data_IF_168229201297
#
_entry.id   IF_168229201297
#
_cell.length_a   1.000
_cell.length_b   1.000
_cell.length_c   1.000
_cell.angle_alpha   90.00
_cell.angle_beta   90.00
_cell.angle_gamma   90.00
#
_symmetry.space_group_name_H-M   'P 1'
#
loop_
_entity.id
_entity.type
_entity.pdbx_description
1 polymer ?
#
# COMPACT_ATOMS: atom_id res chain seq x y z
N UNK A 1 -12.82 -0.12 38.13
CA UNK A 1 -13.09 -1.27 37.33
C UNK A 1 -13.05 -0.68 35.71
N UNK A 2 -12.18 0.35 35.27
CA UNK A 2 -12.13 0.98 33.75
C UNK A 2 -12.11 -0.34 32.85
N UNK A 3 -12.49 0.36 31.67
CA UNK A 3 -12.47 -0.97 30.64
C UNK A 3 -11.13 -1.33 30.19
N UNK A 4 -11.41 -2.70 29.61
CA UNK A 4 -10.70 -3.54 29.34
C UNK A 4 -9.74 -2.96 28.45
N UNK A 5 -8.73 -3.97 28.02
CA UNK A 5 -7.82 -3.76 26.77
C UNK A 5 -8.86 -3.08 25.24
N UNK A 6 -8.70 -1.90 24.99
CA UNK A 6 -9.64 -1.48 24.11
C UNK A 6 -8.59 -2.15 22.93
N UNK A 7 -9.79 -2.83 22.16
CA UNK A 7 -9.54 -3.58 20.78
C UNK A 7 -8.64 -2.40 19.64
N UNK A 8 -7.66 -2.03 19.98
CA UNK A 8 -6.33 -2.00 18.86
C UNK A 8 -6.80 -2.60 17.68
N UNK A 9 -8.27 -2.84 16.68
CA UNK A 9 -7.91 -3.08 15.37
C UNK A 9 -6.44 -2.35 14.97
N UNK A 10 -5.14 -3.20 15.35
CA UNK A 10 -4.68 -3.02 14.09
C UNK A 10 -5.40 -2.96 12.94
N UNK A 11 -6.25 -2.34 12.22
CA UNK A 11 -5.88 -2.76 11.09
C UNK A 11 -4.90 -3.77 9.93
N UNK A 12 -5.65 -4.62 9.61
CA UNK A 12 -4.62 -5.69 8.85
C UNK A 12 -4.52 -5.31 7.60
N UNK A 13 -4.08 -3.59 7.32
CA UNK A 13 -3.89 -2.98 6.09
C UNK A 13 -3.12 -3.30 5.45
N UNK A 14 -2.32 -2.94 3.73
CA UNK A 14 -1.36 -2.75 3.10
C UNK A 14 -0.91 -1.67 3.70
N UNK A 15 0.93 -1.49 3.90
CA UNK A 15 1.34 -0.47 4.18
C UNK A 15 2.69 -0.72 3.04
N UNK A 16 2.87 0.96 2.47
CA UNK A 16 4.39 1.08 1.97
C UNK A 16 5.39 1.88 2.80
N UNK A 17 6.32 0.51 2.61
CA UNK A 17 7.86 0.82 3.88
C UNK A 17 8.32 2.57 3.43
N UNK A 18 7.54 3.76 3.43
CA UNK A 18 8.13 5.16 3.57
C UNK A 18 8.01 5.34 4.85
N UNK A 19 8.78 6.52 5.01
CA UNK A 19 9.23 7.32 6.27
C UNK A 19 8.53 8.45 6.51
N UNK A 20 7.40 8.38 7.34
CA UNK A 20 6.45 7.67 8.12
C UNK A 20 5.78 6.97 6.89
N UNK A 21 5.49 5.19 7.50
CA UNK A 21 4.57 4.43 6.49
C UNK A 21 3.25 4.93 5.99
N UNK A 22 3.13 4.74 4.76
CA UNK A 22 2.27 5.31 3.98
C UNK A 22 1.04 3.96 4.06
N UNK A 23 -0.10 4.05 4.76
CA UNK A 23 -1.18 3.24 4.86
C UNK A 23 -1.90 3.20 3.09
N UNK A 24 -2.25 2.13 2.95
CA UNK A 24 -2.96 1.67 1.59
C UNK A 24 -4.25 1.06 1.69
N UNK A 25 -5.21 1.41 0.89
CA UNK A 25 -6.62 1.37 0.84
C UNK A 25 -6.57 0.35 -0.24
N UNK A 26 -6.46 -1.04 -0.07
CA UNK A 26 -6.95 -1.76 -1.28
C UNK A 26 -8.28 -2.71 -0.92
N UNK A 27 -9.30 -2.32 -1.99
CA UNK A 27 -10.59 -2.40 -1.75
C UNK A 27 -10.96 -3.75 -2.21
N UNK A 28 -10.25 -4.35 -3.50
CA UNK A 28 -10.45 -5.64 -3.75
C UNK A 28 -8.88 -6.62 -3.47
N UNK A 29 -9.80 -7.71 -3.57
CA UNK A 29 -8.67 -9.22 -3.14
C UNK A 29 -7.39 -8.86 -3.98
N UNK A 30 -6.64 -9.04 -3.21
CA UNK A 30 -4.88 -8.71 -4.12
C UNK A 30 -4.31 -9.66 -3.60
N UNK A 31 -4.00 -10.75 -4.74
CA UNK A 31 -3.34 -11.82 -4.58
C UNK A 31 -2.57 -12.01 -5.52
N UNK A 32 -2.63 -11.09 -6.68
CA UNK A 32 -1.18 -10.95 -7.26
C UNK A 32 -0.93 -9.62 -7.46
N UNK A 33 0.43 -8.87 -7.58
CA UNK A 33 0.88 -7.44 -7.34
C UNK A 33 1.60 -7.41 -9.10
N UNK A 34 1.55 -6.30 -9.68
CA UNK A 34 1.82 -5.91 -10.92
C UNK A 34 3.13 -5.10 -10.61
N UNK A 35 4.65 -5.23 -10.61
CA UNK A 35 5.60 -4.35 -10.79
C UNK A 35 6.09 -3.95 -11.91
N UNK A 36 6.07 -2.20 -12.44
CA UNK A 36 6.72 -1.92 -13.37
C UNK A 36 7.72 -0.61 -12.99
N UNK A 37 9.22 -1.25 -13.49
CA UNK A 37 9.79 -0.20 -13.41
C UNK A 37 10.34 1.07 -14.75
N UNK A 38 10.10 2.18 -14.34
CA UNK A 38 10.36 3.48 -15.07
C UNK A 38 11.85 3.60 -14.79
N UNK A 39 12.43 3.34 -15.80
CA UNK A 39 14.00 4.53 -15.39
C UNK A 39 13.81 5.66 -15.55
N UNK A 40 13.11 6.01 -16.86
CA UNK A 40 13.35 7.15 -17.82
C UNK A 40 12.42 8.09 -17.11
N UNK A 41 11.33 7.99 -16.46
CA UNK A 41 10.74 8.64 -15.64
C UNK A 41 10.69 8.86 -14.14
N UNK A 42 12.23 7.96 -13.68
CA UNK A 42 12.29 7.49 -12.49
C UNK A 42 10.84 7.44 -11.44
N UNK A 43 10.19 6.45 -11.68
CA UNK A 43 9.03 5.96 -10.97
C UNK A 43 8.85 3.99 -11.07
N UNK A 44 7.86 3.87 -9.81
CA UNK A 44 8.06 2.59 -9.63
C UNK A 44 6.65 2.33 -8.98
N UNK A 45 5.64 2.13 -10.26
CA UNK A 45 4.33 1.85 -9.67
C UNK A 45 3.89 0.31 -9.52
N UNK A 46 3.14 0.67 -8.55
CA UNK A 46 2.63 -1.37 -7.88
C UNK A 46 0.91 -1.06 -8.52
N UNK A 47 0.78 -1.94 -8.56
CA UNK A 47 -0.88 -2.42 -9.37
C UNK A 47 -1.47 -4.15 -8.65
N UNK A 48 -2.74 -3.58 -8.48
CA UNK A 48 -3.57 -5.19 -8.05
C UNK A 48 -3.87 -5.42 -9.44
N UNK A 49 -3.09 -6.58 -10.17
CA UNK A 49 -3.56 -7.52 -11.55
C UNK A 49 -5.08 -7.94 -11.33
N UNK A 50 -5.58 -8.45 -10.04
CA UNK A 50 -6.90 -9.16 -10.46
C UNK A 50 -7.47 -8.38 -10.74
N UNK A 51 -7.68 -6.99 -10.12
CA UNK A 51 -8.70 -5.70 -10.56
C UNK A 51 -7.81 -4.66 -11.03
N UNK A 52 -7.36 -4.91 -11.73
CA UNK A 52 -6.35 -3.94 -13.10
C UNK A 52 -6.32 -2.36 -12.03
N UNK A 53 -6.24 -2.31 -11.11
CA UNK A 53 -6.51 -0.86 -10.35
C UNK A 53 -4.60 -0.57 -9.98
N UNK A 54 -4.60 0.87 -9.51
CA UNK A 54 -3.83 1.47 -9.29
C UNK A 54 -3.27 1.40 -7.29
N UNK A 55 -2.21 0.57 -7.08
CA UNK A 55 -1.91 0.71 -5.68
C UNK A 55 -1.25 1.94 -5.23
N UNK A 56 -0.20 1.85 -5.47
CA UNK A 56 0.90 3.12 -5.08
C UNK A 56 1.76 3.52 -6.16
N UNK A 57 2.83 4.29 -5.93
CA UNK A 57 4.02 4.49 -7.10
C UNK A 57 4.57 5.45 -6.33
N UNK A 58 6.07 4.67 -6.06
CA UNK A 58 7.23 5.43 -5.48
C UNK A 58 7.47 6.35 -6.89
N UNK A 59 7.52 7.64 -6.40
CA UNK A 59 8.74 9.02 -7.54
C UNK A 59 9.62 8.77 -6.97
N UNK A 60 10.53 9.45 -7.61
CA UNK A 60 11.95 10.42 -7.00
C UNK A 60 11.31 11.83 -6.28
N UNK A 61 11.26 11.26 -4.35
CA UNK A 61 10.71 12.92 -3.77
C UNK A 61 12.14 13.59 -4.13
N UNK A 62 12.04 14.90 -4.63
CA UNK A 62 12.65 15.81 -4.69
C UNK A 62 13.10 16.27 -3.17
#
# INVERSE_FOLDING_TARGET
>A
MSDGPELSLTEKGFHVLTNPQTPVTVREELSVVGVFLDCDKHTLPFYNVDAESHIYTFTNSV
#
